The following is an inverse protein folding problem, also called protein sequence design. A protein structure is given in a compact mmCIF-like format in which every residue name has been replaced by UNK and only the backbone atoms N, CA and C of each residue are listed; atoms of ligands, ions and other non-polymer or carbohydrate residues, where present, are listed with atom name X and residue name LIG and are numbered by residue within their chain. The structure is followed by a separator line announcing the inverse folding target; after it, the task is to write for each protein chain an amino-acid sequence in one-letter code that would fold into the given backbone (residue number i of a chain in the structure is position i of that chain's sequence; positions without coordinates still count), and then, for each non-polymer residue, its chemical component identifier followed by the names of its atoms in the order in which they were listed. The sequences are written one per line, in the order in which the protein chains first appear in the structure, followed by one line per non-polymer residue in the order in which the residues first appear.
data_IF_477065059023
#
_entry.id   IF_477065059023
#
_cell.length_a   1.000
_cell.length_b   1.000
_cell.length_c   1.000
_cell.angle_alpha   90.00
_cell.angle_beta   90.00
_cell.angle_gamma   90.00
#
_symmetry.space_group_name_H-M   'P 1'
#
loop_
_entity.id
_entity.type
_entity.pdbx_description
1 polymer ?
#
# COMPACT_ATOMS: atom_id res chain seq x y z
N UNK A 1 -13.10 -1.03 9.53
CA UNK A 1 -13.98 -0.44 9.19
C UNK A 1 -12.68 0.25 8.50
N UNK A 2 -12.15 0.41 6.87
CA UNK A 2 -11.41 1.08 6.06
C UNK A 2 -12.00 1.57 4.74
N UNK A 3 -12.96 2.44 4.75
CA UNK A 3 -13.82 3.34 3.79
C UNK A 3 -12.56 4.24 2.85
N UNK A 4 -12.14 4.14 1.68
CA UNK A 4 -11.95 4.89 1.33
C UNK A 4 -12.08 5.97 0.88
N UNK A 5 -11.42 7.35 0.59
CA UNK A 5 -11.83 8.62 0.31
C UNK A 5 -11.29 9.03 -0.92
N UNK A 6 -10.81 7.78 -1.49
CA UNK A 6 -10.06 8.39 -3.04
C UNK A 6 -11.26 8.19 -4.39
N UNK A 7 -12.23 8.14 -3.97
CA UNK A 7 -13.41 7.74 -5.12
C UNK A 7 -14.58 9.45 -5.43
N UNK A 8 -14.14 10.79 -5.01
CA UNK A 8 -14.91 11.69 -4.88
C UNK A 8 -14.29 12.83 -6.23
N UNK A 9 -13.02 12.16 -6.92
CA UNK A 9 -12.47 13.22 -7.57
C UNK A 9 -12.52 12.46 -9.35
N UNK A 10 -13.58 12.30 -9.75
CA UNK A 10 -13.59 11.56 -11.04
C UNK A 10 -15.12 12.20 -11.69
N UNK A 11 -15.53 13.96 -11.75
CA UNK A 11 -15.83 14.65 -12.15
C UNK A 11 -15.74 16.36 -12.97
N UNK A 12 -14.95 16.12 -13.36
CA UNK A 12 -14.64 17.38 -14.40
C UNK A 12 -14.28 16.96 -15.56
N UNK A 13 -15.56 16.84 -16.53
CA UNK A 13 -15.21 16.72 -18.32
C UNK A 13 -15.19 18.08 -18.34
N UNK A 14 -14.00 18.57 -18.51
CA UNK A 14 -13.59 20.18 -19.60
C UNK A 14 -12.70 19.88 -20.42
N UNK A 15 -13.27 19.73 -21.89
CA UNK A 15 -12.66 19.89 -23.14
C UNK A 15 -10.66 19.73 -23.27
N UNK A 16 -10.48 19.01 -24.03
CA UNK A 16 -9.71 18.92 -25.41
C UNK A 16 -8.29 18.67 -25.12
N UNK A 17 -7.57 17.32 -24.79
CA UNK A 17 -6.61 17.12 -25.10
C UNK A 17 -7.04 15.69 -24.14
N UNK A 18 -6.84 14.99 -25.42
CA UNK A 18 -6.64 13.48 -25.02
C UNK A 18 -5.62 13.02 -23.60
N UNK A 19 -5.97 12.87 -22.21
CA UNK A 19 -5.16 12.63 -21.17
C UNK A 19 -3.71 11.98 -22.06
N UNK A 20 -2.36 12.35 -21.73
CA UNK A 20 -1.35 11.86 -22.51
C UNK A 20 -1.16 10.21 -21.28
N UNK A 21 -0.56 9.48 -21.86
CA UNK A 21 0.15 8.13 -20.98
C UNK A 21 0.92 9.00 -20.40
N UNK A 22 1.48 8.72 -18.77
CA UNK A 22 2.40 9.15 -18.02
C UNK A 22 3.66 8.19 -19.04
N UNK A 23 4.96 9.14 -18.85
CA UNK A 23 6.01 8.22 -19.58
C UNK A 23 6.83 6.72 -19.00
N UNK A 24 6.52 6.53 -18.09
CA UNK A 24 6.59 5.48 -17.21
C UNK A 24 5.92 4.69 -17.73
N UNK A 25 4.58 4.49 -17.37
CA UNK A 25 3.30 3.72 -18.06
C UNK A 25 3.28 3.08 -19.23
N UNK A 26 4.16 4.32 -20.36
CA UNK A 26 3.76 4.16 -21.84
C UNK A 26 5.31 3.04 -21.85
N UNK A 27 6.57 3.69 -21.29
CA UNK A 27 7.75 2.60 -21.36
C UNK A 27 7.23 1.26 -20.60
N UNK A 28 6.68 1.24 -19.94
CA UNK A 28 5.55 0.07 -19.39
C UNK A 28 5.43 -0.85 -20.46
N UNK A 29 4.32 -0.02 -20.91
CA UNK A 29 3.38 -1.07 -22.05
C UNK A 29 4.02 -1.25 -23.05
N UNK A 30 5.38 -0.69 -23.94
CA UNK A 30 6.06 -0.97 -24.64
C UNK A 30 7.09 -1.97 -24.56
N UNK A 31 7.64 -2.35 -23.28
CA UNK A 31 8.02 -3.18 -22.64
C UNK A 31 7.04 -4.79 -23.33
N UNK A 32 5.77 -4.40 -22.96
CA UNK A 32 5.11 -5.58 -22.85
C UNK A 32 4.93 -6.08 -24.76
N UNK A 33 4.64 -4.93 -25.41
CA UNK A 33 4.42 -5.09 -27.03
C UNK A 33 5.81 -5.54 -27.43
N UNK A 34 6.66 -4.99 -26.86
CA UNK A 34 8.37 -5.61 -26.96
C UNK A 34 8.53 -7.42 -26.76
N UNK A 35 7.56 -7.72 -25.93
CA UNK A 35 7.60 -9.09 -25.54
C UNK A 35 6.94 -9.91 -26.64
N UNK A 36 5.80 -9.63 -27.44
CA UNK A 36 4.41 -9.92 -28.26
C UNK A 36 4.36 -11.08 -27.47
N UNK A 37 3.87 -10.23 -25.66
CA UNK A 37 2.82 -11.13 -25.09
C UNK A 37 1.53 -10.18 -25.32
N UNK A 38 -0.21 -11.16 -25.25
CA UNK A 38 -1.30 -10.88 -25.20
C UNK A 38 -1.23 -9.86 -23.89
N UNK A 39 -1.56 -8.60 -24.16
CA UNK A 39 -1.78 -7.98 -22.77
C UNK A 39 -2.97 -6.96 -22.95
N UNK A 40 -3.87 -6.67 -21.88
CA UNK A 40 -4.79 -5.63 -22.03
C UNK A 40 -5.08 -4.76 -20.83
N UNK A 41 -5.29 -3.40 -20.58
CA UNK A 41 -5.62 -2.35 -19.68
C UNK A 41 -7.31 -2.98 -19.48
N UNK A 42 -7.34 -3.48 -18.06
CA UNK A 42 -8.60 -3.44 -17.70
C UNK A 42 -9.14 -2.47 -17.34
N UNK A 43 -8.23 -1.40 -16.41
CA UNK A 43 -8.93 -0.45 -15.66
C UNK A 43 -7.71 0.47 -14.94
N UNK A 44 -7.65 2.18 -15.16
CA UNK A 44 -6.39 2.64 -14.32
C UNK A 44 -6.60 4.18 -14.96
N UNK A 45 -5.93 4.91 -13.99
CA UNK A 45 -5.83 6.24 -14.87
C UNK A 45 -4.22 6.52 -15.39
N UNK A 46 -3.93 7.07 -16.56
CA UNK A 46 -2.74 6.71 -17.51
C UNK A 46 -1.98 7.91 -16.95
N UNK A 47 -2.24 9.27 -16.78
CA UNK A 47 -2.30 10.27 -17.01
C UNK A 47 -1.51 11.35 -15.70
N UNK A 48 -1.73 10.17 -14.99
CA UNK A 48 -1.32 11.02 -13.85
C UNK A 48 -0.93 9.47 -12.32
N UNK A 49 -0.43 10.01 -11.68
CA UNK A 49 0.27 9.44 -10.26
C UNK A 49 -0.65 9.10 -9.51
N UNK A 50 -0.74 8.20 -8.66
CA UNK A 50 -1.75 8.00 -7.37
C UNK A 50 -2.58 6.77 -7.73
N UNK A 51 -2.87 6.12 -9.23
CA UNK A 51 -3.75 5.02 -8.87
C UNK A 51 -3.27 3.52 -9.33
N UNK A 52 -3.80 2.87 -9.09
CA UNK A 52 -3.56 1.41 -9.90
C UNK A 52 -4.29 0.93 -11.04
N UNK A 53 -2.89 0.53 -12.13
CA UNK A 53 -3.35 0.36 -13.70
C UNK A 53 -3.29 -1.35 -13.43
N UNK A 54 -4.39 -1.82 -13.45
CA UNK A 54 -5.19 -3.39 -13.64
C UNK A 54 -5.07 -3.56 -15.28
N UNK A 55 -3.79 -4.58 -15.59
CA UNK A 55 -3.16 -4.92 -16.64
C UNK A 55 -3.53 -6.87 -16.74
N UNK A 56 -4.40 -7.15 -17.54
CA UNK A 56 -4.84 -8.35 -17.75
C UNK A 56 -3.47 -9.22 -18.45
N UNK A 57 -3.19 -10.48 -18.27
CA UNK A 57 -2.02 -11.22 -18.84
C UNK A 57 -2.45 -12.59 -18.45
N UNK A 58 -1.75 -13.11 -19.66
CA UNK A 58 -1.81 -14.88 -19.08
C UNK A 58 -0.74 -15.18 -18.02
N UNK A 59 -1.35 -16.31 -17.39
CA UNK A 59 -0.08 -16.75 -16.35
C UNK A 59 1.16 -17.42 -16.93
N UNK A 60 1.14 -18.12 -18.19
CA UNK A 60 2.37 -18.38 -18.74
C UNK A 60 3.23 -17.26 -19.31
N UNK A 61 2.45 -16.06 -19.21
CA UNK A 61 3.76 -14.69 -19.27
C UNK A 61 4.44 -14.30 -18.15
N UNK A 62 3.95 -14.19 -17.09
CA UNK A 62 4.62 -13.88 -16.16
C UNK A 62 6.25 -13.85 -15.78
N UNK A 63 6.69 -14.82 -16.31
CA UNK A 63 7.73 -15.23 -16.00
C UNK A 63 8.71 -14.16 -17.07
N UNK A 64 8.23 -13.58 -18.11
CA UNK A 64 8.82 -12.83 -19.32
C UNK A 64 8.32 -11.64 -19.01
N UNK A 65 7.10 -11.09 -18.36
CA UNK A 65 6.54 -10.13 -18.04
C UNK A 65 7.63 -9.32 -17.09
N UNK A 66 7.25 -9.90 -16.11
CA UNK A 66 7.96 -9.27 -14.80
C UNK A 66 9.19 -8.76 -14.76
N UNK A 67 10.41 -9.77 -15.26
CA UNK A 67 10.93 -9.13 -15.59
C UNK A 67 11.50 -7.75 -16.35
N UNK A 68 10.71 -7.70 -17.64
CA UNK A 68 10.83 -6.84 -18.60
C UNK A 68 10.51 -5.32 -18.01
N UNK A 69 9.24 -5.81 -17.09
CA UNK A 69 8.96 -4.56 -16.28
C UNK A 69 9.38 -3.96 -15.24
N UNK A 70 10.29 -4.72 -14.39
CA UNK A 70 11.28 -4.76 -13.63
C UNK A 70 13.10 -4.52 -14.41
N UNK A 71 12.92 -4.38 -15.71
CA UNK A 71 13.99 -3.74 -16.39
C UNK A 71 13.58 -2.09 -16.74
N UNK A 72 12.26 -1.44 -16.81
CA UNK A 72 11.66 -0.59 -17.03
C UNK A 72 11.90 0.43 -15.69
N UNK A 73 11.99 -0.03 -14.32
CA UNK A 73 12.29 0.86 -12.85
C UNK A 73 11.23 0.05 -12.22
N UNK A 74 10.23 -0.42 -12.49
CA UNK A 74 9.49 -0.96 -11.63
C UNK A 74 9.97 -1.85 -10.64
N UNK A 75 9.68 -1.95 -9.57
CA UNK A 75 9.88 -3.13 -8.67
C UNK A 75 8.69 -3.67 -8.06
N UNK A 76 9.19 -5.35 -8.15
CA UNK A 76 7.99 -6.32 -7.50
C UNK A 76 7.48 -6.13 -6.35
N UNK A 77 6.94 -5.73 -5.86
CA UNK A 77 6.22 -5.71 -4.15
C UNK A 77 5.75 -7.14 -4.41
N UNK A 78 6.33 -7.68 -3.10
CA UNK A 78 5.77 -9.23 -2.47
C UNK A 78 4.13 -9.37 -2.23
N UNK A 79 3.46 -9.70 -3.32
CA UNK A 79 2.20 -10.17 -2.75
C UNK A 79 1.83 -11.11 -2.10
N UNK A 80 0.96 -11.35 -1.38
CA UNK A 80 0.10 -12.57 -0.67
C UNK A 80 0.23 -13.80 -1.48
N UNK A 81 0.84 -15.00 -1.45
CA UNK A 81 1.15 -16.15 -2.38
C UNK A 81 -0.18 -16.80 -2.36
N UNK A 82 -1.22 -16.12 -2.12
CA UNK A 82 -2.46 -17.07 -2.58
C UNK A 82 -2.90 -15.90 -3.29
N UNK A 83 -2.23 -14.79 -4.12
CA UNK A 83 -3.35 -14.15 -5.05
C UNK A 83 -2.49 -14.27 -6.27
N UNK A 84 -3.28 -15.00 -7.57
CA UNK A 84 -2.28 -14.99 -8.31
C UNK A 84 -1.26 -13.16 -9.27
N UNK A 85 -2.07 -12.69 -8.52
CA UNK A 85 -1.70 -10.90 -8.74
C UNK A 85 -0.35 -10.64 -8.74
N UNK A 86 0.33 -10.13 -9.72
CA UNK A 86 1.77 -9.59 -9.62
C UNK A 86 1.67 -8.40 -9.26
N UNK A 87 1.68 -7.59 -7.92
CA UNK A 87 1.80 -6.05 -7.75
C UNK A 87 3.12 -5.42 -8.50
N UNK A 88 3.54 -4.20 -9.06
CA UNK A 88 4.36 -3.75 -9.55
C UNK A 88 4.58 -2.33 -8.99
N UNK A 89 5.73 -1.67 -8.28
CA UNK A 89 5.62 -0.53 -7.85
C UNK A 89 6.37 0.72 -8.69
N UNK A 90 6.61 1.41 -8.57
CA UNK A 90 7.73 2.56 -9.20
C UNK A 90 7.14 3.83 -8.78
N UNK A 91 7.94 4.30 -7.55
CA UNK A 91 8.16 6.18 -7.87
C UNK A 91 8.36 6.71 -8.85
N UNK A 92 8.02 7.27 -9.23
CA UNK A 92 7.29 8.80 -10.50
C UNK A 92 8.85 10.06 -9.64
N UNK A 93 10.14 10.24 -11.24
CA UNK A 93 11.16 11.20 -10.05
C UNK A 93 10.47 12.52 -10.32
N UNK A 94 9.66 12.88 -11.12
CA UNK A 94 9.28 13.81 -11.93
C UNK A 94 7.82 14.88 -10.48
N UNK A 95 6.91 13.42 -10.76
CA UNK A 95 5.80 14.40 -9.93
C UNK A 95 5.67 13.58 -8.80
N UNK A 96 6.47 13.14 -7.92
CA UNK A 96 6.76 12.38 -6.46
C UNK A 96 5.13 11.62 -5.83
N UNK A 97 5.27 10.95 -7.09
CA UNK A 97 4.14 10.12 -7.03
C UNK A 97 4.41 8.55 -6.77
N UNK A 98 2.91 7.50 -6.74
CA UNK A 98 3.30 6.23 -6.98
C UNK A 98 2.58 5.63 -8.14
N UNK A 99 2.91 5.08 -9.26
CA UNK A 99 2.87 4.21 -9.98
C UNK A 99 2.29 2.55 -9.61
N UNK A 100 1.60 2.44 -9.60
CA UNK A 100 1.48 1.10 -9.23
C UNK A 100 0.57 0.04 -10.58
N UNK A 101 1.12 -0.98 -10.68
CA UNK A 101 0.45 -1.83 -11.78
C UNK A 101 0.33 -3.15 -11.77
N UNK A 102 -0.89 -3.91 -11.81
CA UNK A 102 -1.30 -4.63 -11.14
C UNK A 102 -1.85 -5.67 -11.82
N UNK A 103 -0.97 -6.56 -12.49
CA UNK A 103 -0.99 -7.53 -13.39
C UNK A 103 -2.10 -9.12 -12.92
N UNK A 104 -2.81 -9.42 -13.68
CA UNK A 104 -3.74 -9.91 -13.39
C UNK A 104 -3.86 -11.52 -14.35
N UNK A 105 -2.88 -12.43 -14.20
CA UNK A 105 -3.61 -13.77 -14.78
C UNK A 105 -4.64 -14.13 -14.52
N UNK A 106 -5.94 -13.79 -14.12
CA UNK A 106 -7.16 -14.36 -13.56
C UNK A 106 -7.97 -13.66 -13.39
N UNK A 107 -9.01 -13.52 -13.80
CA UNK A 107 -10.17 -12.58 -13.82
C UNK A 107 -11.34 -13.44 -12.40
N UNK A 108 -11.19 -12.49 -11.10
CA UNK A 108 -12.06 -12.84 -10.26
C UNK A 108 -13.20 -11.78 -10.39
N UNK A 109 -14.23 -12.67 -10.44
CA UNK A 109 -15.84 -12.44 -10.60
C UNK A 109 -16.07 -11.29 -9.69
N UNK A 110 -15.66 -10.95 -8.11
CA UNK A 110 -16.26 -10.13 -7.02
C UNK A 110 -15.22 -10.01 -6.18
N UNK A 111 -13.70 -9.62 -6.42
CA UNK A 111 -12.90 -8.65 -5.67
C UNK A 111 -12.19 -10.27 -5.23
N UNK A 112 -10.90 -10.61 -4.23
CA UNK A 112 -10.33 -11.49 -3.90
C UNK A 112 -10.59 -12.32 -3.34
N UNK A 113 -10.40 -13.89 -4.14
CA UNK A 113 -10.38 -15.16 -3.76
C UNK A 113 -11.94 -15.53 -3.97
N UNK A 114 -12.67 -14.63 -4.97
CA UNK A 114 -13.75 -14.85 -5.40
C UNK A 114 -13.86 -15.90 -6.48
N UNK A 115 -15.18 -16.27 -7.16
CA UNK A 115 -15.01 -17.36 -8.56
C UNK A 115 -14.40 -16.87 -9.68
N UNK A 116 -13.64 -17.77 -10.08
CA UNK A 116 -12.92 -17.35 -11.20
C UNK A 116 -13.67 -17.18 -12.71
N UNK A 117 -13.55 -16.22 -13.91
CA UNK A 117 -14.63 -16.65 -15.04
C UNK A 117 -13.16 -16.56 -15.79
N UNK A 118 -13.00 -18.36 -16.73
CA UNK A 118 -12.58 -18.64 -17.59
C UNK A 118 -13.04 -17.69 -18.92
N UNK A 119 -12.40 -16.63 -18.82
CA UNK A 119 -12.81 -16.01 -19.89
C UNK A 119 -11.69 -15.05 -20.68
N UNK A 120 -10.58 -14.94 -19.74
CA UNK A 120 -9.35 -14.11 -19.74
C UNK A 120 -8.99 -14.51 -21.33
N UNK A 121 -8.33 -15.51 -22.18
CA UNK A 121 -7.92 -15.55 -23.39
C UNK A 121 -8.69 -15.25 -24.08
N UNK A 122 -10.09 -14.76 -24.14
CA UNK A 122 -11.19 -14.46 -25.36
C UNK A 122 -11.32 -13.11 -24.90
N UNK A 123 -11.26 -12.27 -23.36
CA UNK A 123 -10.81 -10.84 -23.61
C UNK A 123 -9.57 -10.51 -24.30
N UNK A 124 -8.65 -10.94 -23.99
CA UNK A 124 -7.26 -10.60 -24.56
C UNK A 124 -7.51 -10.71 -26.05
N UNK A 125 -7.95 -11.81 -26.49
CA UNK A 125 -8.22 -12.02 -28.14
C UNK A 125 -9.63 -10.82 -28.53
N UNK A 126 -10.17 -10.36 -28.16
CA UNK A 126 -10.81 -9.31 -28.30
C UNK A 126 -10.19 -7.66 -28.20
N UNK A 127 -9.08 -7.44 -27.61
CA UNK A 127 -8.45 -6.35 -26.68
C UNK A 127 -8.54 -5.20 -27.52
N UNK A 128 -8.47 -4.07 -27.97
CA UNK A 128 -8.50 -3.20 -28.65
C UNK A 128 -7.34 -1.95 -28.59
N UNK A 129 -6.19 -1.68 -29.01
CA UNK A 129 -5.45 -0.86 -29.04
C UNK A 129 -6.15 0.61 -29.46
N UNK A 130 -5.84 1.58 -28.51
CA UNK A 130 -6.50 2.52 -28.91
C UNK A 130 -5.40 3.93 -29.38
N UNK A 131 -5.78 4.77 -29.61
CA UNK A 131 -5.29 6.15 -30.26
C UNK A 131 -4.08 6.27 -29.41
N UNK A 132 -3.92 6.59 -28.49
CA UNK A 132 -2.89 6.20 -27.34
C UNK A 132 -1.70 5.57 -27.51
N UNK A 133 -2.07 4.34 -28.23
CA UNK A 133 -1.12 3.42 -28.20
C UNK A 133 -1.18 2.16 -27.37
N UNK A 134 -2.58 2.41 -26.31
CA UNK A 134 -2.73 1.31 -25.02
C UNK A 134 -3.49 0.26 -25.46
N UNK A 135 -3.21 -0.81 -25.20
CA UNK A 135 -4.28 -1.99 -25.51
C UNK A 135 -5.54 -2.51 -24.34
N UNK A 136 -6.70 -1.97 -24.76
CA UNK A 136 -7.56 -2.18 -23.86
C UNK A 136 -8.64 -2.70 -23.88
N UNK A 137 -9.28 -3.65 -22.94
CA UNK A 137 -10.24 -4.83 -22.67
C UNK A 137 -11.37 -4.29 -23.87
N UNK A 138 -12.10 -4.63 -24.48
CA UNK A 138 -13.29 -4.16 -25.43
C UNK A 138 -14.48 -3.52 -24.57
N UNK A 139 -14.85 -1.86 -25.34
CA UNK A 139 -16.04 -1.62 -23.92
C UNK A 139 -17.21 -2.21 -23.56
N UNK A 140 -17.73 -3.22 -24.82
CA UNK A 140 -18.64 -4.07 -24.03
C UNK A 140 -18.36 -5.14 -23.00
N UNK A 141 -16.99 -5.55 -23.19
CA UNK A 141 -16.81 -6.42 -22.25
C UNK A 141 -16.55 -5.65 -21.05
N UNK A 142 -15.67 -4.17 -21.03
CA UNK A 142 -16.03 -3.52 -20.27
C UNK A 142 -16.72 -2.99 -19.46
N UNK A 143 -18.02 -3.34 -19.60
CA UNK A 143 -19.56 -2.91 -19.22
C UNK A 143 -19.93 -3.83 -18.26
N UNK A 144 -19.69 -5.30 -19.10
CA UNK A 144 -20.04 -6.43 -18.19
C UNK A 144 -19.44 -6.63 -17.13
N UNK A 145 -18.05 -6.30 -17.35
CA UNK A 145 -17.30 -5.88 -16.05
C UNK A 145 -17.13 -5.22 -14.70
N UNK A 146 -17.51 -4.06 -15.13
CA UNK A 146 -18.29 -3.34 -14.46
C UNK A 146 -20.08 -3.67 -13.72
N UNK A 147 -20.63 -3.91 -14.66
CA UNK A 147 -21.76 -5.44 -13.63
C UNK A 147 -21.49 -6.08 -13.18
N UNK A 148 -20.66 -6.77 -13.28
CA UNK A 148 -20.21 -8.08 -12.51
C UNK A 148 -19.24 -7.45 -11.03
N UNK A 149 -18.60 -6.30 -11.03
CA UNK A 149 -17.97 -5.62 -10.10
C UNK A 149 -19.02 -4.88 -8.86
N UNK A 150 -20.30 -4.49 -9.68
CA UNK A 150 -21.24 -3.83 -8.83
C UNK A 150 -21.65 -5.25 -7.91
N UNK A 151 -21.30 -6.37 -7.70
CA UNK A 151 -22.20 -7.41 -6.91
C UNK A 151 -21.27 -6.89 -5.48
N UNK A 152 -19.63 -6.07 -5.58
CA UNK A 152 -19.00 -6.39 -4.89
C UNK A 152 -18.83 -4.72 -4.15
N UNK A 153 -18.92 -3.82 -5.69
CA UNK A 153 -18.99 -2.21 -4.82
C UNK A 153 -20.35 -1.42 -5.10
N UNK A 154 -21.21 -1.79 -5.42
CA UNK A 154 -22.84 -1.41 -5.35
C UNK A 154 -23.09 -0.95 -6.78
N UNK A 155 -24.04 -0.43 -7.24
CA UNK A 155 -24.83 0.00 -8.47
C UNK A 155 -23.93 1.08 -9.12
N UNK A 156 -23.64 2.18 -8.52
CA UNK A 156 -22.17 3.34 -8.99
C UNK A 156 -21.34 3.19 -9.61
N UNK A 157 -20.81 1.54 -9.73
CA UNK A 157 -20.02 1.18 -10.41
C UNK A 157 -20.17 0.68 -11.60
N UNK A 158 -21.48 1.11 -12.02
CA UNK A 158 -21.66 0.35 -13.35
C UNK A 158 -21.37 1.99 -14.42
N UNK A 159 -20.40 1.61 -15.73
CA UNK A 159 -20.35 2.46 -16.41
C UNK A 159 -21.07 2.70 -18.01
N UNK A 160 -21.93 1.82 -18.30
CA UNK A 160 -22.84 1.24 -19.56
C UNK A 160 -23.54 0.09 -19.59
N UNK A 161 -24.57 -0.16 -20.59
CA UNK A 161 -25.27 -1.19 -20.45
C UNK A 161 -24.15 -2.37 -21.41
N UNK A 162 -24.37 -3.54 -20.26
CA UNK A 162 -23.65 -4.79 -21.26
C UNK A 162 -24.61 -5.49 -22.01
N UNK A 163 -23.29 -5.29 -23.67
CA UNK A 163 -24.53 -6.05 -24.82
C UNK A 163 -24.29 -7.30 -24.32
N UNK A 164 -25.48 -7.93 -25.36
CA UNK A 164 -25.34 -9.51 -25.17
C UNK A 164 -24.35 -10.10 -26.14
N UNK A 165 -23.31 -10.01 -26.55
CA UNK A 165 -22.66 -10.34 -27.03
C UNK A 165 -20.82 -10.60 -26.77
N UNK A 166 -20.39 -11.45 -27.16
CA UNK A 166 -19.08 -11.90 -26.62
C UNK A 166 -18.85 -12.73 -25.28
N UNK A 167 -17.86 -12.72 -24.91
CA UNK A 167 -17.53 -14.09 -23.80
C UNK A 167 -18.36 -13.51 -22.08
N UNK A 168 -18.21 -12.98 -22.10
CA UNK A 168 -18.81 -12.61 -21.00
C UNK A 168 -20.29 -13.00 -20.35
N UNK A 169 -21.75 -12.35 -21.19
CA UNK A 169 -22.63 -13.28 -21.24
C UNK A 169 -23.27 -14.78 -21.26
N UNK A 170 -22.25 -15.52 -22.15
CA UNK A 170 -21.89 -16.69 -21.81
C UNK A 170 -21.28 -17.36 -20.73
N UNK A 171 -20.14 -16.85 -19.75
CA UNK A 171 -19.73 -17.06 -18.60
C UNK A 171 -20.52 -16.78 -17.90
N UNK A 172 -21.55 -15.53 -17.60
CA UNK A 172 -22.17 -15.05 -16.58
C UNK A 172 -23.24 -16.43 -16.57
N UNK A 173 -23.54 -16.97 -17.56
CA UNK A 173 -24.94 -17.63 -17.41
C UNK A 173 -24.53 -18.85 -17.69
N UNK A 174 -22.93 -19.66 -17.36
CA UNK A 174 -22.74 -20.82 -16.97
C UNK A 174 -22.63 -20.44 -15.27
N UNK A 175 -22.42 -19.86 -14.90
CA UNK A 175 -21.88 -19.34 -13.58
C UNK A 175 -23.43 -18.71 -12.51
N UNK A 176 -24.02 -17.99 -13.24
CA UNK A 176 -25.08 -18.13 -12.38
C UNK A 176 -26.65 -18.27 -12.81
N UNK A 177 -26.80 -19.57 -13.99
CA UNK A 177 -27.99 -19.56 -14.56
C UNK A 177 -28.43 -19.00 -16.47
N UNK A 178 -28.76 -20.12 -16.89
CA UNK A 178 -29.33 -19.68 -17.87
C UNK A 178 -30.33 -18.37 -18.06
N UNK A 179 -30.47 -17.16 -18.57
CA UNK A 179 -30.85 -16.29 -18.95
C UNK A 179 -30.45 -14.76 -17.68
N UNK A 180 -29.34 -15.11 -17.21
CA UNK A 180 -29.08 -14.47 -15.99
C UNK A 180 -27.81 -13.36 -16.77
N UNK A 181 -27.42 -13.50 -17.63
CA UNK A 181 -26.98 -12.33 -18.79
C UNK A 181 -27.73 -11.66 -19.14
N UNK A 182 -28.61 -11.78 -19.47
CA UNK A 182 -30.02 -11.17 -20.25
C UNK A 182 -30.80 -10.30 -19.38
N UNK A 183 -31.28 -10.74 -17.71
CA UNK A 183 -31.71 -9.99 -16.88
C UNK A 183 -30.75 -9.11 -16.30
N UNK A 184 -29.48 -9.04 -16.50
CA UNK A 184 -28.21 -8.40 -16.25
C UNK A 184 -27.92 -6.98 -16.82
N UNK A 185 -28.34 -7.41 -18.67
CA UNK A 185 -28.47 -6.06 -19.15
C UNK A 185 -29.49 -5.12 -19.33
N UNK A 186 -30.44 -5.86 -18.70
CA UNK A 186 -31.90 -5.35 -18.83
C UNK A 186 -31.98 -4.23 -16.86
N UNK A 187 -31.27 -4.92 -15.98
CA UNK A 187 -31.20 -4.32 -14.83
C UNK A 187 -30.79 -2.86 -14.91
N UNK A 188 -29.15 -3.37 -16.10
CA UNK A 188 -27.97 -2.08 -15.82
C UNK A 188 -28.74 -1.21 -16.32
N UNK A 189 -29.39 -1.01 -17.70
CA UNK A 189 -30.22 -0.44 -18.24
C UNK A 189 -31.31 0.42 -17.43
N UNK A 190 -32.23 -0.09 -16.91
CA UNK A 190 -32.81 0.47 -15.44
C UNK A 190 -32.66 0.95 -14.72
N UNK A 191 -31.05 0.66 -14.47
CA UNK A 191 -30.37 1.43 -13.36
C UNK A 191 -29.67 3.16 -14.04
N UNK A 192 -29.32 2.56 -15.25
CA UNK A 192 -28.37 3.93 -16.06
C UNK A 192 -29.71 4.99 -16.11
N UNK A 193 -31.32 4.59 -16.04
CA UNK A 193 -31.85 5.45 -16.49
C UNK A 193 -32.95 5.62 -15.13
N UNK A 194 -32.22 5.50 -14.04
CA UNK A 194 -32.07 6.16 -12.66
C UNK A 194 -33.03 5.04 -11.79
N UNK A 195 -33.64 3.93 -12.40
CA UNK A 195 -34.51 2.93 -11.38
C UNK A 195 -33.54 1.99 -10.91
N UNK A 196 -32.60 1.76 -10.02
CA UNK A 196 -31.43 0.68 -9.79
C UNK A 196 -32.49 -0.38 -8.80
N UNK A 197 -33.34 -0.30 -8.66
CA UNK A 197 -34.18 -1.29 -7.73
C UNK A 197 -34.44 -3.20 -8.42
N UNK A 198 -34.23 -2.95 -9.73
CA UNK A 198 -34.14 -4.12 -10.43
C UNK A 198 -32.59 -4.67 -10.22
N UNK A 199 -31.43 -3.78 -10.46
CA UNK A 199 -30.34 -3.99 -10.50
C UNK A 199 -30.08 -4.20 -8.92
N UNK A 200 -29.98 -3.92 -7.72
CA UNK A 200 -29.78 -4.05 -6.25
C UNK A 200 -30.28 -5.57 -6.18
N UNK A 201 -31.63 -5.82 -6.46
CA UNK A 201 -32.41 -7.10 -6.20
C UNK A 201 -31.58 -8.25 -6.84
N UNK A 202 -31.12 -8.21 -7.98
CA UNK A 202 -30.24 -9.39 -9.10
C UNK A 202 -28.93 -9.12 -8.40
N UNK A 203 -28.13 -8.28 -8.18
CA UNK A 203 -26.79 -8.26 -7.01
C UNK A 203 -26.91 -8.54 -6.16
N UNK A 204 -27.86 -8.87 -4.87
CA UNK A 204 -28.47 -9.43 -3.71
C UNK A 204 -28.06 -11.17 -3.98
N UNK A 205 -28.91 -11.28 -5.05
CA UNK A 205 -28.86 -12.65 -5.58
C UNK A 205 -27.88 -13.58 -6.81
N UNK A 206 -27.18 -12.78 -7.12
CA UNK A 206 -25.62 -13.05 -7.63
C UNK A 206 -24.39 -13.02 -6.92
N UNK A 207 -24.28 -12.03 -5.58
CA UNK A 207 -23.39 -11.79 -4.79
C UNK A 207 -22.88 -13.48 -4.02
N UNK A 208 -23.70 -14.23 -3.53
CA UNK A 208 -23.54 -15.33 -2.96
C UNK A 208 -22.85 -16.28 -4.02
N UNK A 209 -23.76 -16.22 -4.96
CA UNK A 209 -22.68 -16.95 -5.88
C UNK A 209 -21.59 -17.16 -6.40
N UNK A 210 -21.19 -15.42 -6.80
CA UNK A 210 -20.27 -15.28 -7.09
C UNK A 210 -18.81 -15.26 -5.94
N UNK A 211 -19.30 -15.14 -5.10
CA UNK A 211 -18.32 -14.81 -3.84
C UNK A 211 -17.76 -16.14 -2.65
N UNK A 212 -18.35 -17.56 -3.88
CA UNK A 212 -18.61 -18.38 -3.35
C UNK A 212 -16.89 -18.82 -2.70
N UNK A 213 -16.61 -18.97 -0.90
CA UNK A 213 -15.65 -19.25 -0.79
C UNK A 213 -15.05 -20.61 -0.97
N UNK A 214 -13.12 -20.68 -1.15
CA UNK A 214 -13.03 -22.23 -1.27
C UNK A 214 -13.94 -23.02 -0.15
N UNK A 215 -13.66 -23.80 0.12
CA UNK A 215 -13.97 -24.83 1.23
C UNK A 215 -12.53 -24.82 2.30
N UNK A 216 -13.29 -25.60 3.83
CA UNK A 216 -12.53 -25.25 4.91
C UNK A 216 -10.99 -25.83 4.92
N UNK A 217 -10.67 -26.47 4.11
CA UNK A 217 -9.47 -27.66 3.81
C UNK A 217 -8.32 -26.84 3.10
N UNK A 218 -9.03 -26.23 1.82
CA UNK A 218 -8.42 -25.51 0.89
C UNK A 218 -7.80 -24.01 1.80
N UNK A 219 -8.86 -23.32 2.32
CA UNK A 219 -8.43 -22.23 3.42
C UNK A 219 -7.13 -22.68 4.14
N UNK A 220 -7.60 -23.91 5.04
CA UNK A 220 -6.27 -23.89 5.98
C UNK A 220 -5.40 -24.22 5.16
N UNK A 221 -5.04 -25.50 3.61
CA UNK A 221 -3.56 -25.39 2.92
C UNK A 221 -3.51 -24.27 2.92
N UNK A 222 -4.42 -23.07 2.17
CA UNK A 222 -2.92 -21.98 2.06
C UNK A 222 -2.45 -21.26 3.13
N UNK A 223 -3.37 -21.14 4.01
CA UNK A 223 -2.71 -20.48 5.48
C UNK A 223 -1.36 -20.98 5.86
N UNK A 224 -1.46 -22.88 5.98
CA UNK A 224 -0.03 -22.88 5.99
C UNK A 224 0.75 -22.73 4.76
N UNK A 225 0.57 -22.75 3.73
CA UNK A 225 1.09 -22.77 2.35
C UNK A 225 1.96 -20.87 3.00
N UNK A 226 0.93 -20.02 2.63
CA UNK A 226 1.13 -18.65 3.10
C UNK A 226 2.22 -18.44 4.18
N UNK A 227 1.88 -19.92 6.00
CA UNK A 227 2.95 -19.05 6.93
C UNK A 227 4.44 -19.84 6.19
N UNK A 228 4.20 -20.68 5.10
CA UNK A 228 5.54 -21.36 4.71
C UNK A 228 6.37 -20.92 3.85
N UNK A 229 5.61 -20.12 2.90
CA UNK A 229 6.41 -19.05 2.16
C UNK A 229 6.48 -17.75 2.88
N UNK A 230 5.94 -17.22 3.92
CA UNK A 230 6.76 -16.27 5.14
C UNK A 230 7.98 -16.51 5.76
N UNK A 231 8.33 -17.65 5.39
CA UNK A 231 9.44 -18.47 5.81
C UNK A 231 10.62 -18.33 4.73
N UNK A 232 10.22 -18.07 3.29
CA UNK A 232 11.43 -18.22 2.31
C UNK A 232 12.00 -16.94 2.70
N UNK A 233 13.26 -16.83 2.15
CA UNK A 233 14.02 -15.13 2.59
C UNK A 233 13.70 -14.58 0.91
N UNK A 234 12.93 -13.76 1.43
CA UNK A 234 12.63 -12.51 0.52
C UNK A 234 13.53 -11.44 0.81
N UNK A 235 13.51 -10.50 -0.02
CA UNK A 235 14.63 -9.37 0.04
C UNK A 235 14.27 -8.57 1.23
N UNK A 236 14.65 -8.68 1.90
CA UNK A 236 14.16 -7.70 3.28
C UNK A 236 13.85 -6.09 3.11
N UNK A 237 13.11 -6.16 3.55
CA UNK A 237 11.96 -4.71 3.48
C UNK A 237 12.85 -3.45 4.31
N UNK A 238 12.65 -2.42 4.47
CA UNK A 238 13.10 -0.96 5.02
C UNK A 238 12.88 -0.78 6.10
N UNK A 239 13.46 -0.63 7.53
CA UNK A 239 13.43 0.21 8.59
C UNK A 239 13.39 1.70 8.69
N UNK A 240 12.47 2.43 9.38
CA UNK A 240 12.81 3.76 9.12
C UNK A 240 12.25 4.37 10.76
N UNK A 241 13.31 4.97 11.49
CA UNK A 241 12.78 5.78 12.60
C UNK A 241 12.20 7.06 12.74
N UNK A 242 11.34 7.57 12.57
CA UNK A 242 10.93 9.18 12.38
C UNK A 242 11.35 9.89 14.56
N UNK A 243 11.77 10.33 14.29
CA UNK A 243 12.88 11.14 15.26
C UNK A 243 12.30 13.01 15.56
N UNK A 244 12.19 13.26 16.72
CA UNK A 244 12.26 14.52 16.78
C UNK A 244 11.04 15.34 18.19
N UNK A 245 11.60 16.33 18.25
CA UNK A 245 10.67 16.80 19.48
C UNK A 245 9.04 16.78 19.74
N UNK A 246 8.39 17.03 20.66
CA UNK A 246 7.04 17.41 20.33
C UNK A 246 6.74 18.62 19.87
N UNK A 247 5.70 18.30 18.80
CA UNK A 247 5.01 18.69 17.99
C UNK A 247 5.56 19.43 16.76
N UNK A 248 6.95 18.60 16.50
CA UNK A 248 7.97 18.32 14.66
C UNK A 248 7.01 17.35 13.69
N UNK A 249 5.52 17.13 14.21
CA UNK A 249 5.22 16.53 13.28
C UNK A 249 4.94 14.92 13.54
N UNK A 250 6.01 13.96 13.88
CA UNK A 250 6.16 12.34 13.73
C UNK A 250 4.92 12.38 13.56
N UNK A 251 3.75 11.73 14.04
CA UNK A 251 2.93 11.21 14.75
C UNK A 251 1.73 11.36 12.76
N UNK A 252 1.20 12.43 12.45
CA UNK A 252 1.17 12.77 11.10
C UNK A 252 1.68 12.34 10.13
N UNK A 253 2.94 12.72 10.26
CA UNK A 253 3.97 11.74 9.06
C UNK A 253 3.77 10.14 8.68
N UNK A 254 4.45 9.50 9.76
CA UNK A 254 3.75 8.06 10.14
C UNK A 254 2.19 7.87 9.48
N UNK A 255 1.59 8.35 10.03
CA UNK A 255 0.40 8.22 9.38
C UNK A 255 0.10 8.22 8.11
N UNK A 256 0.42 9.20 7.40
CA UNK A 256 0.16 9.52 5.96
C UNK A 256 1.42 8.51 5.12
N UNK A 257 2.03 8.35 5.67
CA UNK A 257 3.31 7.78 5.45
C UNK A 257 2.64 6.11 5.14
N UNK A 258 2.03 5.76 6.10
CA UNK A 258 0.98 4.39 6.33
C UNK A 258 -0.06 4.21 5.21
N UNK A 259 -0.45 5.21 5.12
CA UNK A 259 -2.25 5.64 4.02
C UNK A 259 -1.83 5.76 2.79
N UNK A 260 -0.53 6.61 2.13
CA UNK A 260 -0.01 6.94 0.89
C UNK A 260 0.76 5.93 0.54
N UNK A 261 1.55 5.44 0.86
CA UNK A 261 2.79 4.26 0.68
C UNK A 261 1.64 3.15 -0.23
N UNK A 262 2.19 2.63 -1.43
CA UNK A 262 1.44 1.48 -1.82
C UNK A 262 2.39 0.34 -1.66
N UNK A 263 2.86 0.66 -0.43
CA UNK A 263 3.67 -0.70 0.09
C UNK A 263 3.37 -1.20 1.30
N UNK A 264 3.41 -2.57 1.95
CA UNK A 264 3.09 -3.27 2.96
C UNK A 264 3.39 -2.37 4.24
N UNK A 265 3.03 -1.43 4.80
CA UNK A 265 3.83 -0.71 6.11
C UNK A 265 3.46 -1.47 7.11
N UNK A 266 4.53 -1.70 8.12
CA UNK A 266 4.09 -1.92 9.86
C UNK A 266 4.69 -0.85 10.74
N UNK A 267 3.73 -0.06 11.41
CA UNK A 267 4.42 1.19 12.51
C UNK A 267 4.50 0.52 13.52
N UNK A 268 5.59 0.18 14.22
CA UNK A 268 5.90 0.30 15.23
C UNK A 268 6.74 1.27 16.52
N UNK A 269 5.81 0.99 17.57
CA UNK A 269 6.39 1.90 18.80
C UNK A 269 7.40 1.09 19.43
N UNK A 270 9.12 1.82 19.48
CA UNK A 270 9.75 1.72 20.52
C UNK A 270 10.49 2.72 21.64
N UNK A 271 9.59 3.63 21.87
CA UNK A 271 9.97 4.79 22.86
C UNK A 271 10.19 3.95 24.27
N UNK A 272 10.86 4.10 24.47
CA UNK A 272 10.83 3.81 26.40
C UNK A 272 10.02 4.22 27.22
N UNK A 273 9.53 5.32 27.10
CA UNK A 273 8.95 6.23 28.16
C UNK A 273 7.34 6.64 27.18
N UNK A 274 6.04 5.41 27.42
CA UNK A 274 5.21 5.64 27.53
C UNK A 274 4.51 6.20 29.11
N UNK A 275 4.32 7.25 29.54
CA UNK A 275 3.96 7.25 30.97
C UNK A 275 2.39 5.96 30.88
N UNK A 276 2.33 5.24 31.18
CA UNK A 276 1.03 4.29 31.53
C UNK A 276 0.85 4.77 33.07
N UNK A 277 -0.24 5.42 33.20
CA UNK A 277 -0.97 5.51 34.28
C UNK A 277 -1.20 4.52 35.40
N UNK A 278 -1.21 3.65 34.56
CA UNK A 278 -1.64 2.10 35.43
C UNK A 278 -0.76 1.43 35.53
N UNK A 279 0.60 1.75 35.59
CA UNK A 279 1.94 0.92 36.06
C UNK A 279 1.73 0.42 37.43
N UNK A 280 1.51 -1.25 37.19
CA UNK A 280 1.27 -2.09 38.14
C UNK A 280 2.50 -1.97 39.64
N UNK A 281 2.44 -1.63 40.47
CA UNK A 281 3.12 -1.52 41.71
C UNK A 281 4.56 -2.23 41.55
N UNK A 282 4.35 -3.72 41.46
CA UNK A 282 5.67 -4.12 41.28
C UNK A 282 6.69 -3.91 40.40
N UNK A 283 6.29 -3.41 39.13
CA UNK A 283 7.15 -2.66 38.02
C UNK A 283 8.03 -1.57 39.24
N UNK A 284 7.38 -1.27 40.42
CA UNK A 284 8.46 -0.08 41.11
C UNK A 284 9.59 -0.69 41.60
N UNK A 285 9.67 -2.07 41.69
CA UNK A 285 10.66 -3.01 42.61
C UNK A 285 11.98 -2.56 41.72
N UNK A 286 12.87 -2.00 42.36
CA UNK A 286 14.15 -2.03 41.37
C UNK A 286 15.16 -3.12 40.58
N UNK A 287 15.32 -3.15 39.41
CA UNK A 287 15.37 -3.97 38.36
C UNK A 287 14.62 -4.48 37.81
N UNK A 288 13.21 -4.88 37.99
CA UNK A 288 12.38 -5.72 37.43
C UNK A 288 11.37 -4.63 36.56
N UNK A 289 11.31 -3.24 36.76
CA UNK A 289 10.44 -2.47 35.72
C UNK A 289 11.96 -2.17 34.95
N UNK A 290 13.00 -2.43 34.45
CA UNK A 290 14.04 -2.53 33.52
C UNK A 290 14.12 -4.24 32.66
N UNK A 291 13.89 -5.06 33.15
CA UNK A 291 13.60 -5.91 32.83
C UNK A 291 12.31 -6.78 32.17
N UNK A 292 11.47 -5.96 32.50
CA UNK A 292 10.15 -5.95 31.68
C UNK A 292 9.88 -4.32 30.28
N UNK A 293 10.76 -3.78 30.53
CA UNK A 293 11.15 -2.67 29.41
C UNK A 293 12.22 -3.35 28.50
N UNK A 294 12.83 -4.01 28.73
CA UNK A 294 14.02 -5.25 27.98
C UNK A 294 13.18 -5.97 27.15
N UNK A 295 12.69 -6.82 27.87
CA UNK A 295 11.74 -8.17 27.27
C UNK A 295 10.65 -7.49 26.14
N UNK A 296 9.84 -6.06 26.73
CA UNK A 296 8.90 -5.53 25.59
C UNK A 296 9.35 -5.28 24.86
N UNK A 297 10.60 -4.51 24.88
CA UNK A 297 11.20 -4.03 23.70
C UNK A 297 11.91 -5.05 22.68
N UNK A 298 12.16 -6.02 23.24
CA UNK A 298 13.46 -7.24 22.54
C UNK A 298 11.88 -8.08 21.50
N UNK A 299 10.49 -8.20 22.62
CA UNK A 299 9.43 -8.09 21.72
C UNK A 299 9.46 -7.58 20.65
N UNK A 300 8.80 -6.85 20.90
CA UNK A 300 8.64 -5.77 19.57
C UNK A 300 9.22 -5.68 18.54
N UNK A 301 10.95 -5.78 19.07
CA UNK A 301 11.97 -5.66 17.62
C UNK A 301 12.20 -7.09 17.15
N UNK A 302 11.91 -8.02 17.81
CA UNK A 302 11.61 -9.72 17.06
C UNK A 302 10.24 -9.33 16.46
N UNK A 303 9.21 -8.66 16.46
CA UNK A 303 8.08 -8.52 15.26
C UNK A 303 8.70 -8.02 14.50
N UNK A 304 9.37 -6.38 14.93
CA UNK A 304 9.74 -5.64 13.71
C UNK A 304 10.65 -6.21 12.31
N UNK A 305 11.41 -6.81 13.20
CA UNK A 305 12.52 -7.89 12.26
C UNK A 305 12.03 -8.38 11.57
N UNK A 306 10.87 -9.44 12.23
CA UNK A 306 10.03 -10.35 11.45
C UNK A 306 9.16 -9.69 10.13
N UNK A 307 8.68 -8.18 10.54
CA UNK A 307 8.17 -7.81 9.45
C UNK A 307 8.66 -7.18 8.10
N UNK A 308 10.24 -6.66 8.53
CA UNK A 308 11.48 -6.34 7.83
C UNK A 308 11.85 -7.60 6.87
N UNK A 309 12.10 -8.45 7.77
CA UNK A 309 11.87 -9.79 6.49
C UNK A 309 11.10 -10.57 5.85
N UNK A 310 9.80 -10.20 5.84
CA UNK A 310 8.60 -10.41 5.21
C UNK A 310 8.43 -8.94 3.92
N UNK A 311 10.01 -7.93 4.04
CA UNK A 311 9.99 -6.94 2.86
C UNK A 311 8.71 -5.62 3.16
N UNK A 312 8.37 -5.59 4.31
CA UNK A 312 7.60 -4.75 5.14
C UNK A 312 8.48 -3.37 5.35
N UNK A 313 7.79 -2.38 4.76
CA UNK A 313 8.31 -0.82 5.44
C UNK A 313 8.11 -0.75 7.01
N UNK A 314 9.50 -0.68 7.42
CA UNK A 314 8.76 -0.44 9.21
C UNK A 314 9.19 1.01 9.28
N UNK A 315 8.23 1.57 9.97
CA UNK A 315 7.79 2.76 10.42
C UNK A 315 8.18 2.88 11.91
N UNK A 316 9.09 3.07 12.92
CA UNK A 316 9.07 3.08 14.12
C UNK A 316 8.72 4.50 14.61
N UNK A 317 7.93 4.30 15.08
CA UNK A 317 7.17 5.92 16.11
C UNK A 317 7.73 5.74 17.13
N UNK A 318 8.98 6.69 17.09
CA UNK A 318 9.60 6.44 17.99
C UNK A 318 10.71 5.33 18.30
N UNK A 319 11.80 6.27 19.04
CA UNK A 319 12.97 5.08 19.07
C UNK A 319 13.52 4.71 20.45
N UNK A 320 14.45 4.20 20.68
CA UNK A 320 14.89 3.98 22.16
C UNK A 320 16.35 5.03 21.64
N UNK A 321 16.44 5.48 21.04
CA UNK A 321 17.90 6.76 20.69
C UNK A 321 17.26 8.50 21.27
N UNK A 322 15.54 8.34 21.44
CA UNK A 322 14.96 9.33 21.89
C UNK A 322 15.26 9.73 23.61
N UNK A 323 15.57 8.43 24.16
CA UNK A 323 15.82 8.33 25.55
C UNK A 323 17.13 9.11 26.13
N UNK A 324 18.43 8.39 25.11
CA UNK A 324 19.81 9.38 25.05
C UNK A 324 19.57 10.91 24.81
N UNK A 325 18.60 11.47 24.13
CA UNK A 325 18.32 13.08 23.95
C UNK A 325 17.77 13.65 25.33
N UNK A 326 17.35 13.31 26.17
CA UNK A 326 17.06 14.11 27.52
C UNK A 326 17.82 14.92 27.96
N UNK A 327 17.45 16.06 28.09
CA UNK A 327 18.52 16.91 28.89
C UNK A 327 18.84 16.57 30.31
N UNK A 328 19.91 17.02 30.83
CA UNK A 328 21.04 16.72 31.81
C UNK A 328 21.95 15.72 31.51
N UNK A 329 22.72 15.59 32.48
CA UNK A 329 23.88 14.83 32.77
C UNK A 329 23.32 13.35 33.52
N UNK A 330 23.02 12.08 32.75
CA UNK A 330 22.50 11.09 33.19
C UNK A 330 23.83 9.87 34.63
N UNK A 331 23.10 10.00 35.54
CA UNK A 331 23.91 9.14 35.96
C UNK A 331 24.40 7.64 35.63
N UNK A 332 25.26 7.15 36.44
CA UNK A 332 25.47 5.96 35.83
C UNK A 332 25.33 4.69 35.65
N UNK A 333 23.92 4.53 36.26
CA UNK A 333 23.00 3.32 36.73
C UNK A 333 21.92 3.74 34.87
N UNK A 334 21.36 4.87 34.78
CA UNK A 334 21.05 5.48 33.72
C UNK A 334 21.48 5.46 32.12
N UNK A 335 22.81 5.55 32.36
CA UNK A 335 23.93 5.50 31.27
C UNK A 335 23.91 3.66 30.91
N UNK A 336 24.30 2.76 32.22
CA UNK A 336 24.48 1.21 31.43
C UNK A 336 22.50 0.75 31.42
N UNK A 337 21.63 1.49 31.31
CA UNK A 337 19.86 1.17 31.55
C UNK A 337 20.10 1.29 29.89
N UNK A 338 20.07 2.34 29.54
CA UNK A 338 19.90 3.25 28.45
C UNK A 338 20.99 2.17 27.05
N UNK A 339 22.31 2.16 27.57
CA UNK A 339 23.15 0.72 26.98
C UNK A 339 22.75 -0.34 26.43
N UNK A 340 21.87 -1.03 27.54
CA UNK A 340 21.22 -2.08 27.24
C UNK A 340 20.16 -1.92 26.69
N UNK A 341 19.42 -0.90 26.75
CA UNK A 341 17.82 -0.94 25.78
C UNK A 341 18.43 -0.57 24.30
N UNK A 342 19.18 0.44 24.00
CA UNK A 342 19.72 0.23 22.80
C UNK A 342 20.43 -0.79 21.89
N UNK A 343 21.15 -1.53 22.57
CA UNK A 343 21.41 -3.47 22.18
C UNK A 343 20.48 -4.33 22.21
N UNK A 344 19.05 -3.43 22.88
CA UNK A 344 17.75 -4.47 22.54
C UNK A 344 16.77 -4.29 21.31
N UNK A 345 17.71 -2.90 20.74
CA UNK A 345 16.51 -2.72 19.52
C UNK A 345 17.41 -2.67 18.71
N UNK A 346 16.34 -3.18 17.54
CA UNK A 346 17.60 -2.92 16.08
C UNK A 346 17.68 -2.07 15.53
N UNK A 347 19.09 -1.67 15.39
CA UNK A 347 19.40 -0.17 14.63
C UNK A 347 18.19 0.07 13.08
N UNK A 348 17.43 1.14 13.06
CA UNK A 348 16.64 1.29 11.40
C UNK A 348 17.88 1.41 10.78
N UNK A 349 17.40 1.11 9.49
CA UNK A 349 17.91 1.47 8.29
C UNK A 349 18.09 2.83 8.28
N UNK A 350 17.03 3.87 8.19
CA UNK A 350 17.49 5.58 8.23
C UNK A 350 16.81 6.37 9.77
N UNK A 351 17.28 6.69 10.35
CA UNK A 351 16.64 7.79 11.39
C UNK A 351 16.53 8.66 10.60
N UNK A 352 15.13 9.25 10.56
CA UNK A 352 14.41 10.43 9.98
C UNK A 352 14.07 11.33 10.99
N UNK A 353 15.07 12.52 11.08
CA UNK A 353 14.89 13.86 12.50
C UNK A 353 13.85 14.93 11.83
N UNK A 354 13.33 15.02 12.09
CA UNK A 354 12.09 16.38 11.76
C UNK A 354 12.74 17.36 12.43
N UNK A 355 13.03 18.36 11.57
CA UNK A 355 13.77 19.64 12.11
C UNK A 355 12.77 20.99 11.60
N UNK A 356 12.38 20.99 12.40
CA UNK A 356 11.40 23.00 13.19
C UNK A 356 11.88 23.65 14.07
N UNK A 357 11.80 25.07 14.16
CA UNK A 357 12.24 25.90 14.80
C UNK A 357 11.29 25.65 16.50
N UNK A 358 12.12 25.88 17.54
CA UNK A 358 11.10 25.34 18.90
C UNK A 358 9.57 26.05 19.03
N UNK A 359 9.81 27.63 18.73
CA UNK A 359 8.60 28.47 18.77
C UNK A 359 7.32 27.95 17.77
N UNK A 360 7.92 27.83 16.58
CA UNK A 360 6.67 26.54 15.63
C UNK A 360 6.59 25.58 16.14
N UNK A 361 7.14 24.52 17.16
CA UNK A 361 6.58 23.52 17.51
C UNK A 361 5.99 23.85 18.55
N UNK A 362 5.97 24.44 19.12
CA UNK A 362 5.13 25.08 20.78
C UNK A 362 3.91 25.50 19.64
N UNK A 363 3.61 26.11 19.18
CA UNK A 363 2.41 26.94 18.20
C UNK A 363 1.44 25.58 18.06
N UNK A 364 2.11 24.59 16.98
CA UNK A 364 1.47 23.50 16.90
C UNK A 364 1.10 22.71 17.93
N UNK A 365 1.79 22.84 19.22
CA UNK A 365 1.23 21.42 20.47
C UNK A 365 1.24 22.31 21.47
N UNK A 366 1.57 23.32 21.88
CA UNK A 366 1.42 23.79 23.27
C UNK A 366 2.26 23.28 24.67
N UNK A 367 2.99 22.10 24.05
CA UNK A 367 3.17 21.54 25.07
C UNK A 367 4.97 21.58 25.53
N UNK A 368 5.33 21.93 26.59
CA UNK A 368 7.13 22.68 26.86
C UNK A 368 7.48 24.33 26.46
N UNK A 369 8.06 25.10 26.83
CA UNK A 369 8.50 26.13 26.05
C UNK A 369 9.29 26.19 24.99
N UNK A 370 9.24 27.21 24.05
CA UNK A 370 10.07 27.52 22.97
C UNK A 370 11.84 26.83 23.48
N UNK A 371 12.14 27.43 24.27
CA UNK A 371 13.72 27.10 24.83
C UNK A 371 13.65 25.67 24.67
N UNK A 372 13.12 24.99 25.41
CA UNK A 372 13.23 23.72 25.96
C UNK A 372 12.87 23.33 24.72
N UNK A 373 12.63 23.16 23.62
CA UNK A 373 12.11 22.79 22.69
C UNK A 373 13.41 22.78 21.50
N UNK A 374 13.87 23.78 21.60
CA UNK A 374 14.91 24.27 20.45
C UNK A 374 16.20 23.42 20.99
N UNK A 375 16.47 23.68 22.42
CA UNK A 375 17.44 22.73 23.12
C UNK A 375 17.01 21.17 22.88
N UNK A 376 16.05 20.65 22.96
CA UNK A 376 15.60 19.32 21.99
C UNK A 376 16.18 19.46 20.84
N UNK A 377 15.56 20.05 20.05
CA UNK A 377 15.89 19.99 18.54
C UNK A 377 17.65 19.64 18.46
N UNK A 378 18.07 21.13 18.84
CA UNK A 378 19.62 20.62 18.88
C UNK A 378 20.44 19.44 18.89
N UNK A 379 20.08 18.29 19.85
CA UNK A 379 20.19 17.32 20.43
C UNK A 379 19.72 16.51 19.36
N UNK A 380 18.44 16.34 18.57
CA UNK A 380 18.03 15.91 17.83
C UNK A 380 19.14 15.86 16.36
N UNK A 381 19.73 16.90 16.02
CA UNK A 381 20.91 17.46 15.20
C UNK A 381 22.07 16.60 15.11
N UNK A 382 22.79 16.43 16.65
CA UNK A 382 23.36 15.89 17.23
C UNK A 382 24.07 14.88 16.39
N UNK A 383 22.70 13.81 16.60
CA UNK A 383 22.90 12.69 15.80
C UNK A 383 23.41 11.94 14.55
N UNK A 384 23.23 13.28 13.78
CA UNK A 384 24.05 13.15 12.59
C UNK A 384 25.37 13.26 12.56
N UNK A 385 25.90 13.71 13.95
CA UNK A 385 27.82 13.26 14.40
C UNK A 385 28.31 11.85 14.91
N UNK A 386 26.84 11.21 15.04
CA UNK A 386 26.78 10.04 15.27
C UNK A 386 26.58 8.84 14.74
N UNK A 387 26.22 8.91 13.89
CA UNK A 387 25.13 8.19 13.11
C UNK A 387 25.20 8.63 11.74
N UNK A 388 25.31 7.91 10.43
CA UNK A 388 25.98 8.18 9.40
C UNK A 388 24.39 7.84 8.37
N UNK A 389 23.83 7.27 9.05
CA UNK A 389 22.59 6.89 8.58
C UNK A 389 20.96 7.37 8.90
N UNK A 390 21.81 8.98 9.27
CA UNK A 390 20.75 9.88 9.97
C UNK A 390 20.24 10.98 8.63
N UNK A 391 19.20 11.01 8.33
CA UNK A 391 18.87 12.28 7.17
C UNK A 391 17.60 13.08 7.80
N UNK A 392 18.26 14.79 8.26
CA UNK A 392 16.87 15.73 8.41
C UNK A 392 16.35 16.35 7.47
N UNK A 393 14.86 16.31 7.75
CA UNK A 393 13.63 16.48 7.09
C UNK A 393 13.70 17.70 7.28
N UNK A 394 13.60 18.97 6.64
CA UNK A 394 12.61 20.29 6.80
C UNK A 394 10.87 20.61 7.43
N UNK A 395 10.52 20.26 8.44
CA UNK A 395 9.51 20.38 8.74
C UNK A 395 9.07 21.43 9.13
N UNK A 396 9.16 22.88 8.51
CA UNK A 396 8.70 23.67 8.31
C UNK A 396 8.04 23.55 7.28
N UNK A 397 8.06 23.13 6.45
CA UNK A 397 7.21 22.91 5.01
C UNK A 397 5.59 22.43 5.24
N UNK A 398 4.79 22.13 4.27
CA UNK A 398 3.78 21.67 4.49
C UNK A 398 3.87 20.24 4.95
N UNK A 399 2.30 19.20 5.55
CA UNK A 399 2.66 17.92 5.58
C UNK A 399 2.78 17.46 4.43
N UNK A 400 2.47 17.38 3.37
CA UNK A 400 2.55 16.65 1.89
C UNK A 400 3.71 16.70 1.29
N UNK A 401 4.54 17.97 1.57
CA UNK A 401 5.70 17.91 1.29
C UNK A 401 6.76 16.97 1.83
N UNK A 402 6.91 17.39 3.04
CA UNK A 402 7.63 16.44 3.74
C UNK A 402 7.30 14.95 3.60
N UNK A 403 6.26 14.89 3.96
CA UNK A 403 5.54 13.16 3.60
C UNK A 403 6.57 12.82 2.16
N UNK A 404 6.54 13.44 1.33
CA UNK A 404 6.60 13.33 -0.33
C UNK A 404 8.38 12.65 -0.20
N UNK A 405 9.15 13.84 0.63
CA UNK A 405 10.70 13.96 0.79
C UNK A 405 10.87 12.45 1.44
N UNK A 406 10.18 12.24 2.78
CA UNK A 406 10.40 10.87 3.36
C UNK A 406 10.23 9.58 2.62
N UNK A 407 8.83 9.95 1.75
CA UNK A 407 8.54 8.65 0.85
C UNK A 407 9.53 8.34 -0.21
N UNK A 408 10.10 9.47 -0.87
CA UNK A 408 11.19 9.55 -2.05
C UNK A 408 12.23 8.62 -1.24
N UNK A 409 12.71 8.79 0.15
CA UNK A 409 13.60 8.24 1.23
C UNK A 409 13.03 6.76 1.12
N UNK A 410 12.05 6.32 2.06
CA UNK A 410 11.41 4.91 1.56
C UNK A 410 12.15 4.41 0.50
N UNK A 411 11.50 5.03 -1.18
CA UNK A 411 11.90 4.57 -2.15
C UNK A 411 12.62 4.56 -2.17
N UNK A 412 14.21 4.93 -1.88
CA UNK A 412 15.50 4.74 -2.78
C UNK A 412 16.12 3.63 -1.77
N UNK A 413 15.89 3.70 -0.17
CA UNK A 413 16.11 2.62 0.70
C UNK A 413 15.94 1.47 -0.14
N UNK A 414 14.32 1.16 -0.23
CA UNK A 414 13.69 0.16 -0.58
C UNK A 414 14.09 -0.77 -1.96
N UNK A 415 13.86 0.39 -2.71
CA UNK A 415 14.15 -0.37 -3.76
C UNK A 415 15.74 -0.97 -4.48
N UNK A 416 16.81 0.30 -3.61
CA UNK A 416 17.91 -0.66 -3.74
C UNK A 416 18.42 -2.04 -3.06
N UNK A 417 17.09 -2.31 -2.04
CA UNK A 417 17.39 -4.22 -2.19
C UNK A 417 16.86 -4.86 -2.68
N UNK A 418 16.38 -4.08 -3.97
CA UNK A 418 15.52 -5.47 -5.07
C UNK A 418 16.18 -5.42 -5.95
#
# INVERSE_FOLDING_TARGET
MLTSSSDEANEVAGSGDAPGVHPDLRAAFAALDALGVRWAMLRGALDRVGGDVDVLVREADLEAVVPALVATGFVQRRAPEHLPHRLLVRRDSGDDGWLVLDLLPVLEAAGPRSRTLPVLEDLLARAVRGPDGVVRVADADRDWLALIRATHRGPGSLTGVPVLEGPLPAAVDAVLGAGSAAAGAAAAAEALAGDDAALRALLERWTPVLRRRPGRLARDARRVRDALAWRSPGRPGVALAVLGPDGAGKTTLVEGLRDEIPLAVSVRYLGVFRANPEEPLWQRVPGVGLGVKLATLRWRSTKAKLDQRRGRVVLYDRHVVDALLRPGKPTFRARVSYSLLLHSCPAPDVFVVLDAPGQLMFDRKGEHTPEILEERRQRYLELQERYDNVVVVDATQDASSVRREVEGLVWRTWSARR
#
